data_IF_833023608528
#
_entry.id   IF_833023608528
#
_cell.length_a   1.000
_cell.length_b   1.000
_cell.length_c   1.000
_cell.angle_alpha   90.00
_cell.angle_beta   90.00
_cell.angle_gamma   90.00
#
_symmetry.space_group_name_H-M   'P 1'
#
loop_
_entity.id
_entity.type
_entity.pdbx_description
1 polymer ?
#
# COMPACT_ATOMS: atom_id res chain seq x y z
N UNK A 1 9.75 -3.48 -23.82
CA UNK A 1 8.29 -4.06 -24.45
C UNK A 1 8.11 -5.70 -23.74
N UNK A 2 7.44 -5.47 -23.26
CA UNK A 2 6.98 -6.61 -22.91
C UNK A 2 7.43 -8.22 -24.31
N UNK A 3 7.83 -8.65 -23.42
CA UNK A 3 8.78 -9.95 -24.16
C UNK A 3 7.61 -11.54 -24.46
N UNK A 4 8.17 -12.00 -25.74
CA UNK A 4 7.01 -12.95 -26.49
C UNK A 4 6.68 -13.93 -25.11
N UNK A 5 7.32 -14.45 -24.25
CA UNK A 5 6.90 -14.87 -23.07
C UNK A 5 5.97 -14.31 -22.37
N UNK A 6 5.89 -13.14 -21.87
CA UNK A 6 5.07 -12.62 -21.13
C UNK A 6 3.76 -12.44 -21.87
N UNK A 7 3.95 -11.81 -22.97
CA UNK A 7 2.90 -11.92 -23.89
C UNK A 7 2.00 -13.05 -23.85
N UNK A 8 2.74 -14.47 -24.32
CA UNK A 8 2.07 -15.81 -23.88
C UNK A 8 1.28 -15.74 -22.82
N UNK A 9 2.34 -15.93 -21.71
CA UNK A 9 2.10 -15.65 -20.06
C UNK A 9 0.38 -14.69 -19.85
N UNK A 10 0.44 -14.03 -20.23
CA UNK A 10 -0.69 -12.85 -20.34
C UNK A 10 -1.92 -13.07 -20.61
N UNK A 11 -2.18 -13.45 -21.85
CA UNK A 11 -3.25 -14.11 -22.73
C UNK A 11 -3.60 -15.86 -22.38
N UNK A 12 -2.57 -16.99 -22.49
CA UNK A 12 -2.82 -17.49 -22.53
C UNK A 12 -3.15 -18.33 -20.81
N UNK A 13 -2.72 -17.99 -19.76
CA UNK A 13 -3.05 -18.15 -18.60
C UNK A 13 -4.55 -17.84 -18.09
N UNK A 14 -5.25 -16.56 -18.39
CA UNK A 14 -6.09 -16.66 -17.73
C UNK A 14 -7.43 -16.91 -18.60
N UNK A 15 -6.75 -17.55 -19.63
CA UNK A 15 -7.99 -18.59 -20.67
C UNK A 15 -8.03 -19.72 -19.97
N UNK A 16 -6.60 -20.48 -19.55
CA UNK A 16 -7.15 -21.69 -18.98
C UNK A 16 -7.37 -21.71 -16.98
N UNK A 17 -7.35 -20.77 -16.50
CA UNK A 17 -7.70 -20.50 -15.05
C UNK A 17 -9.00 -19.95 -15.53
N UNK A 18 -9.54 -19.13 -16.39
CA UNK A 18 -11.17 -19.41 -16.67
C UNK A 18 -11.63 -20.42 -16.94
N UNK A 19 -11.05 -21.44 -17.93
CA UNK A 19 -11.73 -22.76 -18.42
C UNK A 19 -11.83 -23.44 -16.83
N UNK A 20 -10.41 -23.76 -16.06
CA UNK A 20 -11.19 -24.56 -15.19
C UNK A 20 -11.91 -24.48 -13.95
N UNK A 21 -12.03 -22.39 -14.04
CA UNK A 21 -13.04 -22.28 -13.09
C UNK A 21 -14.72 -22.56 -13.48
N UNK A 22 -14.46 -22.35 -15.02
CA UNK A 22 -15.95 -22.54 -15.08
C UNK A 22 -16.18 -24.76 -15.11
N UNK A 23 -14.88 -25.13 -15.59
CA UNK A 23 -14.89 -26.49 -15.57
C UNK A 23 -15.20 -27.06 -13.60
N UNK A 24 -14.78 -26.35 -12.82
CA UNK A 24 -14.88 -26.51 -11.60
C UNK A 24 -16.07 -25.51 -10.89
N UNK A 25 -16.67 -25.23 -11.34
CA UNK A 25 -17.52 -23.74 -10.72
C UNK A 25 -19.10 -24.57 -11.26
N UNK A 26 -18.94 -24.98 -12.48
CA UNK A 26 -20.27 -25.12 -13.31
C UNK A 26 -20.80 -26.47 -12.83
N UNK A 27 -20.23 -27.92 -12.58
CA UNK A 27 -20.88 -28.94 -11.93
C UNK A 27 -21.71 -28.46 -10.95
N UNK A 28 -22.89 -28.97 -10.70
CA UNK A 28 -23.85 -28.98 -9.88
C UNK A 28 -23.56 -30.12 -8.90
N UNK A 29 -22.51 -30.02 -7.59
CA UNK A 29 -22.51 -31.76 -6.52
C UNK A 29 -24.21 -31.58 -6.40
N UNK A 30 -24.77 -32.81 -6.66
CA UNK A 30 -25.84 -33.15 -6.55
C UNK A 30 -26.66 -33.42 -5.49
N UNK A 31 -24.81 -32.92 -4.28
CA UNK A 31 -25.87 -33.35 -3.01
C UNK A 31 -25.36 -32.54 -1.85
N UNK A 32 -25.41 -31.21 -1.99
CA UNK A 32 -25.69 -30.33 -0.42
C UNK A 32 -25.84 -28.99 -1.23
N UNK A 33 -26.69 -28.19 -0.46
CA UNK A 33 -27.17 -26.92 -0.37
C UNK A 33 -26.63 -25.56 -0.03
N UNK A 34 -24.99 -25.75 -0.85
CA UNK A 34 -24.34 -24.59 -0.27
C UNK A 34 -23.46 -24.21 -1.31
N UNK A 35 -23.24 -23.27 -2.23
CA UNK A 35 -22.21 -23.15 -2.96
C UNK A 35 -20.54 -23.08 -1.74
N UNK A 36 -19.34 -23.90 -2.34
CA UNK A 36 -18.43 -24.06 -1.70
C UNK A 36 -17.92 -22.33 -2.51
N UNK A 37 -18.06 -21.78 -0.99
CA UNK A 37 -17.63 -20.48 -1.14
C UNK A 37 -16.19 -20.26 -0.61
N UNK A 38 -15.71 -20.90 -0.29
CA UNK A 38 -14.10 -21.15 -0.52
C UNK A 38 -13.69 -21.35 -1.68
N UNK A 39 -13.73 -22.61 -2.72
CA UNK A 39 -13.84 -22.63 -4.10
C UNK A 39 -13.77 -20.99 -4.79
N UNK A 40 -15.01 -20.69 -4.28
CA UNK A 40 -15.33 -19.33 -5.61
C UNK A 40 -13.92 -18.35 -5.35
N UNK A 41 -14.13 -18.17 -3.85
CA UNK A 41 -12.85 -17.27 -3.42
C UNK A 41 -11.50 -17.43 -3.70
N UNK A 42 -10.88 -18.92 -3.87
CA UNK A 42 -9.95 -19.47 -4.78
C UNK A 42 -9.60 -19.01 -5.95
N UNK A 43 -10.67 -19.19 -6.45
CA UNK A 43 -10.68 -18.78 -8.05
C UNK A 43 -10.97 -17.32 -8.74
N UNK A 44 -11.43 -16.85 -7.67
CA UNK A 44 -11.56 -15.18 -7.73
C UNK A 44 -10.14 -14.64 -7.54
N UNK A 45 -8.87 -15.24 -6.43
CA UNK A 45 -8.12 -14.76 -6.23
C UNK A 45 -7.08 -15.25 -7.42
N UNK A 46 -7.18 -16.16 -8.27
CA UNK A 46 -6.35 -16.34 -8.95
C UNK A 46 -6.94 -15.84 -10.87
N UNK A 47 -8.17 -15.10 -10.73
CA UNK A 47 -8.78 -14.68 -11.65
C UNK A 47 -8.27 -13.53 -11.74
N UNK A 48 -8.47 -12.65 -10.00
CA UNK A 48 -8.08 -11.37 -10.57
C UNK A 48 -6.71 -11.18 -10.33
N UNK A 49 -5.72 -11.95 -10.10
CA UNK A 49 -4.43 -12.02 -10.32
C UNK A 49 -3.64 -12.06 -12.21
N UNK A 50 -4.71 -13.08 -12.43
CA UNK A 50 -4.49 -13.35 -14.27
C UNK A 50 -4.95 -12.51 -14.95
N UNK A 51 -5.95 -11.74 -14.77
CA UNK A 51 -6.70 -10.33 -15.32
C UNK A 51 -6.33 -9.22 -15.03
N UNK A 52 -5.49 -9.55 -14.19
CA UNK A 52 -5.16 -7.98 -13.58
C UNK A 52 -3.49 -7.80 -14.49
N UNK A 53 -2.87 -8.91 -14.47
CA UNK A 53 -1.70 -9.21 -15.37
C UNK A 53 -1.86 -9.10 -16.83
N UNK A 54 -3.05 -9.76 -17.38
CA UNK A 54 -3.50 -9.32 -19.15
C UNK A 54 -3.33 -7.87 -19.02
N UNK A 55 -4.00 -7.38 -18.57
CA UNK A 55 -4.34 -6.16 -18.43
C UNK A 55 -3.36 -5.19 -18.23
N UNK A 56 -2.44 -5.44 -17.12
CA UNK A 56 -1.22 -5.12 -17.14
C UNK A 56 -0.13 -4.69 -18.16
N UNK A 57 -0.12 -6.01 -18.92
CA UNK A 57 0.59 -6.02 -20.28
C UNK A 57 -0.29 -5.39 -21.15
N UNK A 58 -1.29 -5.53 -21.20
CA UNK A 58 -1.71 -4.57 -22.75
C UNK A 58 -1.35 -2.72 -22.55
N UNK A 59 -1.88 -2.40 -21.29
CA UNK A 59 -2.13 -1.39 -20.78
C UNK A 59 -0.07 -0.54 -20.96
N UNK A 60 0.65 -1.41 -20.29
CA UNK A 60 1.90 -1.23 -20.17
C UNK A 60 2.63 -0.39 -21.88
N UNK A 61 2.22 -1.33 -22.52
CA UNK A 61 2.76 -0.79 -24.02
C UNK A 61 2.63 0.65 -24.37
N UNK A 62 1.19 0.88 -24.49
CA UNK A 62 0.88 2.60 -24.63
C UNK A 62 1.32 3.30 -24.07
N UNK A 63 1.43 3.14 -22.21
CA UNK A 63 2.00 3.64 -21.09
C UNK A 63 3.21 4.13 -21.54
N UNK A 64 3.87 3.03 -21.86
CA UNK A 64 6.01 3.16 -22.30
C UNK A 64 5.71 3.91 -23.28
N UNK A 65 4.59 4.11 -24.25
CA UNK A 65 4.78 4.77 -25.63
C UNK A 65 4.50 6.62 -25.49
N UNK A 66 3.41 6.68 -24.29
CA UNK A 66 2.91 8.36 -23.85
C UNK A 66 3.96 8.73 -23.17
N UNK A 67 5.21 8.06 -21.92
CA UNK A 67 5.53 8.58 -20.88
C UNK A 67 6.96 8.78 -21.83
N UNK A 68 7.31 8.92 -23.24
CA UNK A 68 8.28 8.94 -23.95
C UNK A 68 8.29 10.40 -24.51
N UNK A 69 7.18 10.43 -25.47
CA UNK A 69 6.28 11.57 -25.53
C UNK A 69 6.32 13.03 -24.46
N UNK A 70 6.59 12.31 -22.95
CA UNK A 70 6.62 13.29 -21.96
C UNK A 70 7.86 14.41 -22.14
N UNK A 71 7.55 15.88 -22.18
CA UNK A 71 8.45 16.68 -21.67
C UNK A 71 9.09 16.57 -20.45
N UNK A 72 10.97 16.52 -20.73
CA UNK A 72 11.43 16.19 -19.70
C UNK A 72 11.53 14.89 -19.01
N UNK A 73 11.11 14.07 -19.65
CA UNK A 73 10.63 12.53 -19.53
C UNK A 73 12.42 11.80 -19.59
N UNK A 74 13.12 11.29 -18.56
CA UNK A 74 14.14 10.42 -18.48
C UNK A 74 13.45 9.03 -18.25
N UNK A 75 13.17 8.07 -19.66
CA UNK A 75 12.71 6.77 -19.91
C UNK A 75 14.26 5.70 -20.47
N UNK A 76 14.30 4.65 -19.84
CA UNK A 76 15.75 4.38 -20.69
C UNK A 76 15.23 3.50 -21.95
N UNK A 77 16.29 3.06 -22.96
CA UNK A 77 15.99 2.79 -23.80
C UNK A 77 15.03 1.72 -24.04
N UNK A 78 14.55 0.82 -25.27
CA UNK A 78 14.15 -0.33 -25.04
C UNK A 78 15.07 -1.63 -25.14
N UNK A 79 16.08 -0.90 -25.01
CA UNK A 79 17.15 -2.25 -25.12
C UNK A 79 17.85 -2.33 -23.60
N UNK A 80 17.52 -1.54 -22.83
CA UNK A 80 18.02 -1.79 -21.45
C UNK A 80 16.94 -1.92 -20.74
N UNK A 81 16.42 -3.34 -20.82
CA UNK A 81 15.15 -3.91 -20.48
C UNK A 81 15.16 -3.69 -18.72
N UNK A 82 16.39 -4.24 -17.89
CA UNK A 82 16.41 -4.19 -16.88
C UNK A 82 16.51 -3.22 -16.37
N UNK A 83 16.91 -2.13 -16.57
CA UNK A 83 16.94 -0.29 -15.99
C UNK A 83 15.16 -0.36 -16.47
N UNK A 84 14.49 -0.56 -17.50
CA UNK A 84 13.21 0.12 -17.56
C UNK A 84 12.45 -0.60 -16.45
N UNK A 85 12.39 -2.01 -16.52
CA UNK A 85 11.50 -2.29 -14.92
C UNK A 85 11.83 -2.39 -14.04
N UNK A 86 13.40 -1.89 -13.29
CA UNK A 86 13.91 -1.52 -12.03
C UNK A 86 13.07 -0.40 -11.98
N UNK A 87 13.20 0.61 -12.98
CA UNK A 87 12.79 2.01 -12.56
C UNK A 87 11.07 1.79 -12.67
N UNK A 88 10.20 1.06 -13.26
CA UNK A 88 8.87 0.59 -12.86
C UNK A 88 8.18 0.16 -11.72
N UNK A 89 9.12 -0.77 -10.69
CA UNK A 89 9.30 -1.28 -9.24
C UNK A 89 9.66 -0.26 -8.53
N UNK A 90 10.61 0.69 -9.13
CA UNK A 90 11.11 1.54 -7.85
C UNK A 90 10.38 2.41 -7.32
N UNK A 91 10.38 2.17 -5.61
CA UNK A 91 9.18 2.83 -5.15
C UNK A 91 9.83 4.18 -4.45
N UNK A 92 10.77 4.92 -4.93
CA UNK A 92 11.78 5.48 -4.39
C UNK A 92 12.77 5.58 -5.45
N UNK A 93 12.79 7.26 -6.54
CA UNK A 93 13.68 7.47 -7.07
C UNK A 93 15.09 8.41 -6.63
N UNK A 94 15.93 7.55 -6.31
CA UNK A 94 17.30 8.00 -5.45
C UNK A 94 17.99 8.91 -6.20
N UNK A 95 18.04 9.12 -7.36
CA UNK A 95 18.57 9.66 -8.21
C UNK A 95 17.60 11.35 -8.09
N UNK A 96 16.52 11.53 -7.45
CA UNK A 96 15.87 13.05 -7.42
C UNK A 96 16.39 13.41 -6.17
N UNK A 97 16.86 14.80 -6.12
CA UNK A 97 16.88 15.65 -4.91
C UNK A 97 15.66 15.95 -4.45
N UNK A 98 15.48 15.70 -3.38
CA UNK A 98 14.51 16.43 -2.50
C UNK A 98 14.50 16.24 -1.04
N UNK A 99 14.61 17.39 -0.31
CA UNK A 99 13.71 18.63 -0.53
C UNK A 99 14.52 19.40 -1.33
N UNK A 100 13.92 20.29 -2.35
CA UNK A 100 14.92 21.07 -2.95
C UNK A 100 15.60 21.98 -2.40
N UNK A 101 16.71 22.64 -3.10
CA UNK A 101 17.32 23.79 -1.81
C UNK A 101 16.59 25.01 -1.36
N UNK A 102 16.12 25.21 -2.16
CA UNK A 102 14.81 26.36 -1.55
C UNK A 102 13.57 26.13 -1.02
N UNK A 103 13.22 24.92 -0.85
CA UNK A 103 12.54 24.38 0.38
C UNK A 103 13.14 24.84 1.54
N UNK A 104 14.69 23.69 1.68
CA UNK A 104 14.97 23.87 3.01
C UNK A 104 15.55 25.41 3.31
N UNK A 105 15.61 25.81 2.46
CA UNK A 105 15.48 27.55 2.80
C UNK A 105 14.58 28.13 3.52
N UNK A 106 13.35 27.85 3.01
CA UNK A 106 12.29 28.03 3.96
C UNK A 106 11.77 27.55 4.95
N UNK A 107 12.97 26.49 5.84
CA UNK A 107 12.72 25.73 6.92
C UNK A 107 13.24 26.63 8.01
N UNK A 108 12.56 26.18 9.12
CA UNK A 108 13.09 27.01 10.26
C UNK A 108 14.08 26.26 10.92
N UNK A 109 15.47 26.82 11.40
CA UNK A 109 16.74 26.44 11.74
C UNK A 109 17.01 24.73 12.36
N UNK A 110 16.00 25.02 13.40
CA UNK A 110 15.84 23.55 14.18
C UNK A 110 15.36 22.52 13.45
N UNK A 111 14.63 22.13 12.03
CA UNK A 111 14.42 21.47 11.13
C UNK A 111 15.55 21.36 9.91
N UNK A 112 16.86 22.08 10.07
CA UNK A 112 17.40 22.50 9.21
C UNK A 112 18.59 20.78 9.75
N UNK A 113 18.88 19.73 9.19
CA UNK A 113 19.56 19.12 9.60
C UNK A 113 21.12 19.20 9.52
N UNK A 114 22.02 19.26 10.25
CA UNK A 114 23.42 19.56 9.45
C UNK A 114 23.83 18.32 9.11
N UNK A 115 24.71 17.68 7.67
CA UNK A 115 24.81 16.43 7.64
C UNK A 115 26.50 16.32 8.51
N UNK A 116 26.02 16.35 9.82
CA UNK A 116 27.38 15.81 10.51
C UNK A 116 27.86 14.54 10.10
N UNK A 117 28.91 14.06 9.04
CA UNK A 117 30.15 13.04 9.29
C UNK A 117 30.20 12.46 10.12
N UNK A 118 30.47 10.63 10.47
CA UNK A 118 30.20 10.25 11.55
C UNK A 118 31.26 10.81 12.47
N UNK A 119 30.69 11.10 13.90
CA UNK A 119 31.45 11.04 14.98
C UNK A 119 32.49 10.34 14.53
N UNK A 120 33.80 10.68 14.76
CA UNK A 120 35.38 10.41 15.24
C UNK A 120 34.67 10.09 17.09
N UNK A 121 34.98 8.75 17.50
CA UNK A 121 35.02 9.19 18.48
C UNK A 121 36.06 10.39 19.50
N UNK A 122 35.56 10.48 19.97
CA UNK A 122 35.91 11.75 21.39
C UNK A 122 36.52 10.80 22.15
N UNK A 123 38.25 10.44 21.72
CA UNK A 123 39.05 10.07 23.22
C UNK A 123 38.85 11.43 23.92
N UNK A 124 38.57 11.01 25.09
CA UNK A 124 38.61 12.17 26.33
C UNK A 124 40.04 11.45 26.95
N UNK A 125 40.64 12.56 26.28
CA UNK A 125 42.22 12.49 27.40
C UNK A 125 42.16 13.05 28.57
N UNK A 126 42.05 12.16 29.56
CA UNK A 126 42.22 12.88 31.22
C UNK A 126 43.38 12.63 31.36
N UNK A 127 44.12 13.94 31.89
CA UNK A 127 45.32 13.58 32.28
C UNK A 127 45.43 12.71 33.53
N UNK A 128 47.06 11.97 34.07
CA UNK A 128 47.59 11.68 35.06
C UNK A 128 47.44 11.99 36.25
N UNK A 129 47.02 11.60 37.83
CA UNK A 129 47.66 12.08 38.76
C UNK A 129 47.76 10.54 39.60
N UNK A 130 49.10 10.58 40.37
CA UNK A 130 49.47 9.42 40.59
C UNK A 130 48.74 8.94 42.28
N UNK A 131 49.28 7.94 42.78
CA UNK A 131 49.23 7.27 44.13
C UNK A 131 48.40 5.96 44.46
N UNK A 132 49.76 4.97 44.48
CA UNK A 132 49.45 4.43 45.97
C UNK A 132 48.67 2.90 45.62
N UNK A 133 49.55 1.84 46.05
CA UNK A 133 49.99 0.28 46.75
C UNK A 133 48.34 -0.22 47.06
N UNK A 134 48.11 -1.20 46.59
CA UNK A 134 48.15 -2.63 47.35
C UNK A 134 48.02 -3.95 46.03
N UNK A 135 49.16 -4.80 46.69
CA UNK A 135 48.39 -6.14 45.69
C UNK A 135 48.05 -7.23 47.53
N UNK A 136 47.31 -8.29 47.65
CA UNK A 136 47.39 -9.11 46.32
C UNK A 136 46.52 -10.33 46.37
N UNK A 137 46.35 -11.49 45.29
CA UNK A 137 46.18 -12.68 45.17
C UNK A 137 45.26 -13.33 43.85
N UNK A 138 45.71 -13.56 43.55
CA UNK A 138 46.44 -14.98 43.16
C UNK A 138 45.20 -16.10 42.04
N UNK A 139 45.93 -16.75 40.76
CA UNK A 139 44.93 -18.09 40.45
C UNK A 139 45.70 -18.13 39.22
N UNK A 140 46.39 -18.87 38.76
CA UNK A 140 46.74 -19.87 37.71
C UNK A 140 46.04 -19.61 36.44
N UNK A 141 47.28 -19.55 35.47
CA UNK A 141 48.03 -20.81 34.42
C UNK A 141 46.77 -21.35 33.33
N UNK A 142 47.88 -21.08 32.46
CA UNK A 142 48.46 -21.46 31.28
C UNK A 142 48.71 -21.03 29.58
N UNK A 143 50.13 -20.61 29.44
CA UNK A 143 51.09 -20.97 28.74
C UNK A 143 50.45 -21.78 27.41
N UNK A 144 50.58 -21.78 25.93
CA UNK A 144 51.56 -21.84 25.47
C UNK A 144 52.25 -21.11 24.08
N UNK A 145 53.55 -20.39 24.25
CA UNK A 145 54.71 -20.32 23.35
C UNK A 145 53.94 -19.88 21.21
N UNK A 146 54.62 -19.06 20.65
CA UNK A 146 55.60 -18.23 20.54
C UNK A 146 56.01 -18.89 19.17
N UNK A 147 56.49 -17.89 18.20
CA UNK A 147 57.28 -17.75 17.46
C UNK A 147 56.53 -16.93 16.13
N UNK A 148 57.35 -15.46 16.13
CA UNK A 148 58.49 -14.82 14.84
C UNK A 148 58.78 -15.40 14.03
N UNK A 149 58.87 -14.65 12.87
CA UNK A 149 59.31 -13.94 12.43
C UNK A 149 58.91 -12.45 11.14
N UNK A 150 59.50 -11.60 11.26
CA UNK A 150 59.70 -10.76 10.07
C UNK A 150 60.62 -10.80 9.56
N UNK A 151 61.17 -10.35 8.12
CA UNK A 151 60.15 -9.48 7.23
C UNK A 151 60.75 -9.51 5.50
N UNK A 152 60.15 -9.02 4.73
CA UNK A 152 60.37 -8.76 3.27
C UNK A 152 60.93 -10.16 2.22
N UNK A 153 60.16 -9.83 0.67
CA UNK A 153 60.63 -8.83 -0.24
C UNK A 153 59.62 -8.84 -1.30
N UNK A 154 59.20 -7.85 -2.02
CA UNK A 154 58.72 -7.71 -3.20
C UNK A 154 59.44 -8.47 -4.35
N UNK A 155 58.38 -8.95 -5.51
CA UNK A 155 58.37 -9.29 -7.09
C UNK A 155 57.39 -9.51 -7.54
N UNK A 156 57.16 -8.68 -8.42
CA UNK A 156 56.29 -8.20 -9.35
C UNK A 156 56.60 -9.37 -11.38
N UNK A 157 55.10 -9.60 -11.58
CA UNK A 157 54.34 -9.92 -12.67
C UNK A 157 53.42 -10.89 -13.14
N UNK A 158 52.81 -10.56 -13.60
CA UNK A 158 51.63 -10.91 -14.84
C UNK A 158 51.01 -12.28 -14.60
N UNK A 159 49.88 -12.38 -14.70
CA UNK A 159 48.71 -12.67 -15.55
C UNK A 159 47.46 -13.38 -15.42
N UNK A 160 46.56 -13.17 -16.22
CA UNK A 160 45.11 -13.94 -16.17
C UNK A 160 43.82 -12.93 -15.32
N UNK A 161 43.06 -12.95 -16.41
CA UNK A 161 41.78 -12.76 -16.00
C UNK A 161 41.12 -13.90 -15.61
N UNK A 162 40.62 -14.11 -14.62
CA UNK A 162 39.58 -14.59 -13.79
C UNK A 162 38.31 -13.98 -13.64
N UNK A 163 36.99 -14.34 -13.89
CA UNK A 163 36.08 -13.46 -13.57
C UNK A 163 35.38 -13.58 -11.98
N UNK A 164 35.16 -12.33 -11.72
CA UNK A 164 35.04 -11.53 -10.34
C UNK A 164 33.50 -10.81 -10.75
N UNK A 165 32.41 -11.71 -10.55
CA UNK A 165 31.18 -11.21 -10.53
C UNK A 165 31.33 -9.60 -9.19
N UNK A 166 30.90 -8.89 -9.71
CA UNK A 166 30.98 -7.30 -9.56
C UNK A 166 29.90 -7.67 -7.96
N UNK A 167 31.15 -7.15 -6.67
CA UNK A 167 29.95 -7.53 -5.73
C UNK A 167 29.10 -6.86 -5.33
N UNK A 168 28.27 -7.43 -4.58
CA UNK A 168 26.47 -6.53 -3.83
C UNK A 168 26.81 -5.26 -3.80
N UNK A 169 25.82 -4.34 -4.06
CA UNK A 169 26.25 -2.71 -3.92
C UNK A 169 25.42 -2.96 -2.32
N UNK A 170 25.72 -2.49 -1.28
CA UNK A 170 25.88 -2.50 -0.32
C UNK A 170 26.17 -0.85 -0.06
N UNK A 171 25.36 -0.11 -1.05
CA UNK A 171 25.41 1.10 -0.86
C UNK A 171 24.76 1.37 0.64
N UNK A 172 26.24 1.76 1.49
CA UNK A 172 25.63 2.68 2.99
C UNK A 172 24.64 3.38 2.56
N UNK A 173 23.29 3.48 2.74
CA UNK A 173 22.32 4.25 2.42
C UNK A 173 22.61 5.42 4.06
N UNK A 174 23.27 7.20 3.53
CA UNK A 174 23.34 7.91 4.27
C UNK A 174 21.87 8.08 4.71
N UNK A 175 21.33 8.04 6.06
CA UNK A 175 19.87 8.12 6.78
C UNK A 175 19.50 9.66 5.84
N UNK A 176 18.51 9.59 5.05
CA UNK A 176 17.51 10.52 4.20
C UNK A 176 17.13 11.38 5.67
N UNK A 177 16.88 12.41 5.64
CA UNK A 177 17.05 13.20 6.89
C UNK A 177 15.32 13.49 6.69
N UNK A 178 14.79 13.32 5.50
CA UNK A 178 13.23 13.81 5.25
C UNK A 178 12.60 12.45 4.83
N UNK A 179 10.80 12.56 4.55
CA UNK A 179 10.73 11.11 4.56
C UNK A 179 9.33 11.22 3.82
N UNK A 180 9.83 11.36 2.12
CA UNK A 180 8.90 11.03 1.47
C UNK A 180 9.38 10.59 0.57
N UNK A 181 8.91 9.85 -0.11
CA UNK A 181 8.94 8.84 -1.62
C UNK A 181 8.95 9.63 -2.50
N UNK A 182 9.83 9.78 -3.69
CA UNK A 182 9.53 10.37 -4.99
C UNK A 182 9.40 9.61 -6.08
N UNK A 183 8.98 9.71 -7.06
CA UNK A 183 9.01 8.92 -8.36
C UNK A 183 8.73 10.30 -9.41
N UNK A 184 9.30 10.25 -10.80
CA UNK A 184 9.24 10.70 -11.94
C UNK A 184 7.36 10.78 -12.23
N UNK A 185 7.42 11.59 -13.49
CA UNK A 185 5.51 11.62 -13.89
C UNK A 185 5.81 10.43 -14.90
N UNK A 186 6.96 10.43 -15.63
CA UNK A 186 7.19 8.99 -16.69
C UNK A 186 6.95 7.80 -16.18
N UNK A 187 7.35 7.78 -14.61
CA UNK A 187 7.38 6.52 -14.15
C UNK A 187 5.74 6.13 -13.23
N UNK A 188 5.13 7.36 -13.21
CA UNK A 188 3.56 7.20 -12.82
C UNK A 188 2.67 6.60 -13.85
N UNK A 189 3.30 6.95 -14.81
CA UNK A 189 2.03 6.72 -15.55
C UNK A 189 2.45 5.17 -16.04
N UNK A 190 3.04 4.44 -15.85
CA UNK A 190 3.41 3.16 -16.31
C UNK A 190 2.74 2.43 -14.47
N UNK A 191 2.90 2.64 -13.57
CA UNK A 191 2.39 2.36 -12.65
C UNK A 191 0.86 2.95 -12.34
N UNK A 192 0.04 3.88 -13.12
CA UNK A 192 -1.41 3.97 -12.94
C UNK A 192 -1.88 2.97 -14.30
N UNK A 193 -1.14 2.49 -15.08
CA UNK A 193 -1.48 1.78 -15.89
C UNK A 193 -2.02 0.32 -15.43
N UNK A 194 -1.07 0.07 -14.47
CA UNK A 194 -0.78 -1.17 -13.35
C UNK A 194 -1.78 -1.33 -12.59
N UNK A 195 -1.89 -0.24 -11.94
CA UNK A 195 -3.23 -0.19 -10.80
C UNK A 195 -4.68 -0.13 -11.76
N UNK A 196 -4.84 0.23 -12.90
CA UNK A 196 -5.86 0.37 -13.78
C UNK A 196 -6.09 -1.00 -14.35
N UNK A 197 -5.28 -1.84 -14.60
CA UNK A 197 -4.89 -3.00 -14.89
C UNK A 197 -5.96 -3.81 -14.18
N UNK A 198 -4.97 -3.97 -12.65
CA UNK A 198 -5.56 -4.87 -11.72
C UNK A 198 -7.09 -4.11 -11.45
N UNK A 199 -8.00 -3.06 -11.20
CA UNK A 199 -9.05 -2.80 -10.95
C UNK A 199 -9.87 -3.35 -12.10
N UNK A 200 -9.40 -3.20 -13.61
CA UNK A 200 -10.13 -4.19 -14.14
C UNK A 200 -9.97 -5.98 -14.45
N UNK A 201 -8.78 -5.90 -14.32
CA UNK A 201 -8.82 -7.62 -13.64
C UNK A 201 -9.77 -7.85 -12.70
N UNK A 202 -9.66 -7.08 -11.28
CA UNK A 202 -11.29 -7.41 -10.50
C UNK A 202 -12.91 -7.24 -10.93
N UNK A 203 -12.53 -6.23 -11.84
CA UNK A 203 -14.27 -6.58 -11.75
C UNK A 203 -14.21 -7.44 -12.85
N UNK A 204 -13.51 -8.34 -13.78
CA UNK A 204 -13.66 -8.93 -14.72
C UNK A 204 -13.78 -10.22 -13.92
N UNK A 205 -12.92 -10.73 -13.25
CA UNK A 205 -12.80 -11.69 -12.25
C UNK A 205 -14.00 -11.84 -11.26
N UNK A 206 -14.74 -10.72 -10.93
CA UNK A 206 -15.93 -10.86 -10.45
C UNK A 206 -17.17 -10.83 -10.78
N UNK A 207 -17.08 -10.70 -12.20
CA UNK A 207 -18.16 -10.75 -13.66
C UNK A 207 -18.03 -12.31 -13.94
N UNK A 208 -16.96 -12.88 -14.43
CA UNK A 208 -17.00 -14.22 -14.63
C UNK A 208 -16.82 -15.34 -14.01
N UNK A 209 -16.85 -15.21 -12.31
CA UNK A 209 -16.92 -16.10 -11.16
C UNK A 209 -18.26 -15.85 -11.41
N UNK A 210 -19.14 -14.75 -10.89
CA UNK A 210 -20.62 -14.64 -10.95
C UNK A 210 -21.27 -15.32 -12.23
N UNK A 211 -20.90 -15.12 -13.10
CA UNK A 211 -21.59 -15.76 -14.65
C UNK A 211 -21.63 -17.21 -14.90
N UNK A 212 -19.92 -17.97 -14.58
CA UNK A 212 -19.33 -19.08 -14.61
C UNK A 212 -20.28 -20.23 -13.94
N UNK A 213 -19.99 -19.57 -12.55
CA UNK A 213 -20.32 -20.28 -11.21
C UNK A 213 -21.83 -21.02 -11.62
N UNK A 214 -22.38 -21.70 -10.98
CA UNK A 214 -23.52 -22.33 -10.79
C UNK A 214 -24.18 -22.13 -9.90
N UNK A 215 -23.69 -21.50 -8.76
CA UNK A 215 -24.06 -20.45 -7.89
C UNK A 215 -24.74 -19.53 -7.79
N UNK A 216 -26.06 -18.99 -6.94
CA UNK A 216 -26.49 -17.81 -7.85
C UNK A 216 -26.07 -16.50 -7.29
N UNK A 217 -24.54 -16.52 -6.89
CA UNK A 217 -23.98 -15.13 -6.79
C UNK A 217 -23.88 -14.56 -7.82
N UNK A 218 -24.12 -13.03 -7.17
CA UNK A 218 -24.01 -12.27 -8.49
C UNK A 218 -23.21 -11.27 -8.01
N UNK A 219 -22.90 -9.93 -8.94
CA UNK A 219 -22.35 -8.85 -8.77
C UNK A 219 -22.86 -7.95 -7.56
N UNK A 220 -24.19 -8.31 -7.14
CA UNK A 220 -24.56 -6.91 -6.21
C UNK A 220 -24.55 -7.49 -4.94
N UNK A 221 -24.24 -9.50 -4.87
CA UNK A 221 -23.63 -9.77 -3.70
C UNK A 221 -22.54 -9.99 -2.91
N UNK A 222 -21.46 -9.26 -4.35
CA UNK A 222 -20.38 -8.61 -4.05
C UNK A 222 -20.28 -7.32 -3.82
N UNK A 223 -21.29 -6.28 -3.67
CA UNK A 223 -21.58 -5.13 -3.77
C UNK A 223 -21.22 -3.97 -4.87
N UNK A 224 -21.08 -4.76 -5.86
CA UNK A 224 -20.68 -3.99 -7.14
C UNK A 224 -22.74 -3.81 -7.70
N UNK A 225 -23.41 -3.24 -6.61
CA UNK A 225 -24.99 -3.02 -6.93
C UNK A 225 -24.78 -1.90 -7.91
N UNK A 226 -25.93 -2.16 -9.07
CA UNK A 226 -26.69 -1.63 -9.94
C UNK A 226 -27.91 -1.06 -9.81
N UNK A 227 -28.21 0.24 -9.04
CA UNK A 227 -29.52 0.58 -8.92
C UNK A 227 -29.96 1.13 -9.90
N UNK A 228 -31.33 1.40 -10.25
CA UNK A 228 -32.31 1.52 -10.87
C UNK A 228 -31.94 2.95 -11.86
N UNK A 229 -31.13 3.77 -10.61
CA UNK A 229 -31.01 4.97 -11.37
C UNK A 229 -29.62 5.87 -10.77
N UNK A 230 -28.44 5.39 -11.50
CA UNK A 230 -27.16 5.81 -11.30
C UNK A 230 -26.93 6.73 -10.86
N UNK A 231 -27.76 7.60 -10.39
CA UNK A 231 -27.22 8.70 -9.86
C UNK A 231 -27.34 8.63 -8.03
N UNK A 232 -27.66 6.77 -7.54
CA UNK A 232 -27.22 6.85 -6.25
C UNK A 232 -25.81 6.39 -6.36
N UNK A 233 -25.22 5.88 -7.32
CA UNK A 233 -24.16 5.33 -7.40
C UNK A 233 -22.90 6.17 -7.25
N UNK A 234 -23.13 7.68 -8.11
CA UNK A 234 -22.75 8.72 -8.40
C UNK A 234 -22.78 9.70 -6.46
N UNK A 235 -23.67 9.29 -5.91
CA UNK A 235 -24.09 10.14 -4.47
C UNK A 235 -23.24 9.17 -3.30
N UNK A 236 -23.09 8.04 -3.60
CA UNK A 236 -22.61 7.12 -2.63
C UNK A 236 -20.82 7.31 -2.66
N UNK A 237 -20.28 7.68 -4.25
CA UNK A 237 -19.02 7.64 -4.72
C UNK A 237 -19.03 9.47 -3.97
N UNK A 238 -19.73 9.95 -4.05
CA UNK A 238 -19.52 11.59 -3.60
C UNK A 238 -19.51 11.79 -2.27
N UNK A 239 -20.39 11.18 -1.34
CA UNK A 239 -20.29 11.31 0.09
C UNK A 239 -19.19 10.16 0.45
N UNK A 240 -19.24 9.03 -0.14
CA UNK A 240 -17.91 8.51 0.39
C UNK A 240 -16.32 9.40 0.19
N UNK A 241 -16.12 10.52 -0.87
CA UNK A 241 -15.40 11.05 -1.49
C UNK A 241 -14.94 12.18 -0.18
N UNK A 242 -15.72 12.56 0.03
CA UNK A 242 -15.94 13.87 0.65
C UNK A 242 -16.05 13.70 1.91
N UNK A 243 -16.28 12.73 2.68
CA UNK A 243 -15.84 12.02 3.59
C UNK A 243 -14.34 11.55 3.94
N UNK A 244 -13.56 10.56 3.02
CA UNK A 244 -12.55 10.19 3.26
C UNK A 244 -11.24 11.57 3.12
N UNK A 245 -11.69 12.35 2.20
CA UNK A 245 -11.43 13.78 2.04
C UNK A 245 -11.15 14.39 3.14
N UNK A 246 -12.56 15.01 3.72
CA UNK A 246 -12.45 15.44 5.01
C UNK A 246 -11.58 15.17 5.93
N UNK A 247 -11.80 13.66 6.54
CA UNK A 247 -10.80 13.10 7.54
C UNK A 247 -9.20 13.07 7.59
N UNK A 248 -9.21 13.57 6.50
CA UNK A 248 -7.68 13.50 5.77
C UNK A 248 -7.27 14.59 6.44
N UNK A 249 -8.25 15.87 5.38
CA UNK A 249 -7.72 17.36 5.98
C UNK A 249 -7.31 17.63 7.03
N UNK A 250 -8.67 16.78 8.15
CA UNK A 250 -8.57 16.98 9.84
C UNK A 250 -6.98 16.74 10.05
N UNK A 251 -6.28 14.92 9.74
CA UNK A 251 -5.05 15.15 10.00
C UNK A 251 -4.08 16.08 9.56
N UNK A 252 -3.96 16.51 8.33
CA UNK A 252 -3.38 17.74 7.84
C UNK A 252 -3.45 18.73 8.73
N UNK A 253 -4.34 18.96 8.88
CA UNK A 253 -4.72 20.67 9.41
C UNK A 253 -4.01 20.62 11.08
N UNK A 254 -4.19 19.45 11.60
CA UNK A 254 -3.43 18.73 12.94
C UNK A 254 -1.90 18.70 13.07
N UNK A 255 -1.29 18.03 12.23
CA UNK A 255 -0.61 18.00 11.85
C UNK A 255 0.71 19.26 11.45
N UNK A 256 -0.17 20.36 10.54
CA UNK A 256 0.64 21.84 10.28
C UNK A 256 0.66 22.59 11.92
N UNK A 257 -0.57 22.41 12.25
CA UNK A 257 -1.32 23.14 13.54
C UNK A 257 -0.31 23.06 14.85
N UNK A 258 0.23 21.99 15.25
CA UNK A 258 1.11 21.02 16.09
C UNK A 258 2.70 21.16 15.23
N UNK A 259 3.16 21.58 14.26
CA UNK A 259 4.19 22.34 13.91
C UNK A 259 5.14 20.58 13.44
N UNK A 260 4.55 19.62 13.21
CA UNK A 260 4.56 18.37 12.20
C UNK A 260 5.33 18.13 11.01
N UNK A 261 4.41 18.94 10.19
CA UNK A 261 4.58 19.32 8.70
C UNK A 261 4.81 20.57 8.67
N UNK A 262 5.49 21.29 7.45
CA UNK A 262 5.97 22.77 7.03
C UNK A 262 5.46 22.86 5.73
N UNK A 263 4.28 23.43 5.27
CA UNK A 263 4.23 23.93 3.76
C UNK A 263 5.21 24.74 3.27
N UNK A 264 5.78 24.32 2.29
CA UNK A 264 7.23 25.05 1.25
C UNK A 264 6.88 25.55 0.32
N UNK A 265 5.65 25.25 -0.54
CA UNK A 265 5.41 25.38 -1.97
C UNK A 265 3.90 24.83 -2.45
N UNK A 266 3.17 25.17 -3.39
CA UNK A 266 2.17 25.04 -4.47
C UNK A 266 2.30 24.53 -5.61
N UNK A 267 1.39 23.30 -5.93
CA UNK A 267 1.32 23.00 -7.34
C UNK A 267 2.86 22.59 -7.71
N UNK A 268 3.61 21.78 -7.26
CA UNK A 268 4.94 21.27 -7.21
C UNK A 268 5.07 20.19 -7.98
N UNK A 269 6.14 20.13 -8.97
CA UNK A 269 6.25 18.64 -9.45
C UNK A 269 7.46 18.07 -8.99
N UNK A 270 8.25 17.06 -8.66
CA UNK A 270 9.27 16.34 -8.08
C UNK A 270 10.54 16.59 -9.21
N UNK A 271 10.06 16.58 -10.68
CA UNK A 271 11.37 16.86 -11.74
C UNK A 271 10.92 18.24 -12.16
N UNK A 272 11.81 19.07 -12.07
CA UNK A 272 11.71 20.37 -12.73
C UNK A 272 11.62 20.11 -13.95
N UNK A 273 10.28 20.83 -14.47
CA UNK A 273 10.07 20.94 -16.11
C UNK A 273 8.90 19.63 -17.03
N UNK A 274 8.77 19.01 -15.66
CA UNK A 274 7.15 18.05 -15.82
C UNK A 274 5.98 18.90 -15.79
N UNK A 275 4.74 18.14 -16.24
CA UNK A 275 3.64 19.12 -16.22
C UNK A 275 3.11 18.48 -15.16
N UNK A 276 2.70 19.37 -14.02
CA UNK A 276 2.33 19.35 -12.78
C UNK A 276 0.47 18.54 -13.83
N UNK A 277 -0.25 19.72 -14.44
CA UNK A 277 -1.47 19.24 -14.98
C UNK A 277 -1.49 17.23 -15.50
N UNK A 278 -0.11 16.79 -15.90
CA UNK A 278 0.04 15.29 -16.49
C UNK A 278 0.31 14.52 -15.27
N UNK A 279 1.21 15.03 -14.90
CA UNK A 279 1.65 13.96 -13.36
C UNK A 279 0.12 13.60 -12.62
N UNK A 280 -0.62 15.14 -12.34
CA UNK A 280 -1.60 15.22 -11.13
C UNK A 280 -2.79 14.33 -11.69
N UNK A 281 -3.28 14.11 -12.96
CA UNK A 281 -4.37 13.46 -13.73
C UNK A 281 -3.48 12.18 -13.26
N UNK A 282 -2.42 11.30 -14.03
CA UNK A 282 -2.03 10.04 -13.40
C UNK A 282 -2.08 9.61 -12.39
N UNK A 283 -1.67 10.47 -10.91
CA UNK A 283 -1.76 10.23 -9.90
C UNK A 283 -3.13 10.17 -9.21
N UNK A 284 -3.71 11.10 -9.84
CA UNK A 284 -5.67 10.80 -9.85
C UNK A 284 -6.25 8.98 -10.15
N UNK A 285 -5.77 8.90 -11.69
CA UNK A 285 -6.04 7.61 -12.65
C UNK A 285 -5.27 6.08 -11.67
N UNK A 286 -4.23 6.70 -11.06
CA UNK A 286 -3.42 5.68 -10.68
C UNK A 286 -4.33 4.96 -8.77
N UNK A 287 -4.45 6.18 -8.15
CA UNK A 287 -5.12 6.24 -7.07
C UNK A 287 -6.93 5.56 -7.45
N UNK A 288 -7.36 6.23 -8.42
CA UNK A 288 -8.99 5.36 -8.95
C UNK A 288 -8.57 3.86 -8.83
N UNK A 289 -7.55 3.20 -9.61
CA UNK A 289 -7.16 1.71 -10.11
C UNK A 289 -7.04 1.44 -8.40
N UNK A 290 -6.44 1.75 -7.87
CA UNK A 290 -5.68 0.86 -6.62
C UNK A 290 -7.23 1.15 -5.45
N UNK A 291 -8.17 2.65 -5.85
CA UNK A 291 -9.62 2.19 -4.71
C UNK A 291 -10.15 0.88 -5.25
N UNK A 292 -10.27 1.15 -6.76
CA UNK A 292 -11.08 0.24 -7.18
C UNK A 292 -10.93 -1.47 -6.98
N UNK A 293 -9.73 -1.38 -7.02
CA UNK A 293 -9.01 -2.95 -6.74
C UNK A 293 -9.42 -3.44 -5.27
N UNK A 294 -8.50 -2.74 -4.92
CA UNK A 294 -8.74 -3.26 -3.11
C UNK A 294 -9.48 -3.37 -2.88
N UNK A 295 -10.70 -2.63 -2.75
CA UNK A 295 -12.20 -2.49 -2.32
C UNK A 295 -13.12 -3.69 -3.04
N UNK A 296 -12.82 -3.80 -4.33
CA UNK A 296 -13.57 -5.08 -4.49
C UNK A 296 -13.27 -6.38 -4.27
N UNK A 297 -11.58 -6.75 -4.30
CA UNK A 297 -11.14 -7.68 -3.80
C UNK A 297 -11.58 -8.01 -1.97
N UNK A 298 -10.80 -6.64 -1.34
CA UNK A 298 -10.65 -7.11 0.32
C UNK A 298 -12.67 -6.39 0.56
N UNK A 299 -13.58 -6.01 0.27
CA UNK A 299 -14.52 -5.48 1.18
C UNK A 299 -15.86 -6.34 0.12
N UNK A 300 -15.35 -6.66 -0.92
CA UNK A 300 -16.67 -7.40 -2.25
C UNK A 300 -16.38 -9.37 -1.43
N UNK A 301 -15.12 -9.14 -2.20
CA UNK A 301 -14.99 -10.85 -1.98
C UNK A 301 -14.61 -11.43 -0.76
N UNK A 302 -13.83 -10.28 -0.17
CA UNK A 302 -13.34 -11.43 0.81
C UNK A 302 -14.03 -10.90 2.23
N UNK A 303 -14.43 -9.97 2.69
CA UNK A 303 -15.70 -9.45 3.59
C UNK A 303 -17.22 -10.10 3.03
N UNK A 304 -17.79 -9.46 2.42
CA UNK A 304 -19.13 -9.94 1.79
C UNK A 304 -19.39 -10.95 1.70
N UNK A 305 -18.67 -11.64 0.80
CA UNK A 305 -18.92 -13.35 0.69
C UNK A 305 -17.79 -13.80 1.60
N UNK A 306 -16.93 -13.62 2.21
CA UNK A 306 -16.76 -14.04 3.26
C UNK A 306 -17.68 -14.19 4.31
N UNK A 307 -18.72 -13.43 4.65
CA UNK A 307 -19.09 -13.31 5.95
C UNK A 307 -20.69 -14.34 5.34
N UNK A 308 -21.11 -14.58 4.18
CA UNK A 308 -21.96 -15.65 3.61
C UNK A 308 -20.97 -16.97 4.20
N UNK A 309 -20.00 -17.25 3.42
CA UNK A 309 -19.35 -18.34 3.78
C UNK A 309 -19.11 -18.58 4.94
N UNK A 310 -18.69 -18.12 5.79
CA UNK A 310 -18.62 -18.30 7.42
C UNK A 310 -19.88 -18.62 8.04
N UNK A 311 -21.02 -17.84 7.57
CA UNK A 311 -22.55 -18.01 8.35
C UNK A 311 -22.88 -19.29 7.81
N UNK A 312 -22.65 -19.82 6.40
CA UNK A 312 -22.87 -21.04 6.29
C UNK A 312 -22.38 -22.04 7.06
N UNK A 313 -21.07 -21.55 7.04
CA UNK A 313 -20.40 -23.18 8.29
C UNK A 313 -21.07 -22.52 9.67
N UNK A 314 -21.15 -21.78 10.29
CA UNK A 314 -21.42 -20.62 11.54
C UNK A 314 -23.11 -21.12 12.29
N UNK A 315 -23.83 -21.71 11.18
CA UNK A 315 -25.09 -21.78 11.28
C UNK A 315 -25.43 -22.89 12.64
N UNK A 316 -24.84 -24.20 12.58
CA UNK A 316 -24.85 -25.27 13.26
C UNK A 316 -24.35 -24.67 14.40
N UNK A 317 -23.54 -24.36 14.89
CA UNK A 317 -22.58 -23.35 15.97
C UNK A 317 -23.34 -22.83 16.82
N UNK A 318 -24.12 -22.00 16.27
CA UNK A 318 -25.29 -21.24 17.20
C UNK A 318 -26.62 -21.61 17.60
N UNK A 319 -27.41 -21.67 18.79
CA UNK A 319 -29.05 -22.17 18.53
C UNK A 319 -29.42 -20.45 17.66
N UNK A 320 -28.87 -19.56 17.34
CA UNK A 320 -29.49 -18.15 16.92
C UNK A 320 -29.21 -17.91 16.04
N UNK A 321 -29.50 -17.68 15.00
CA UNK A 321 -28.85 -17.46 13.09
C UNK A 321 -28.34 -15.84 13.40
N UNK A 322 -28.67 -15.19 14.17
CA UNK A 322 -28.04 -13.68 14.43
C UNK A 322 -27.17 -13.78 15.25
N UNK A 323 -27.10 -14.64 15.86
CA UNK A 323 -25.63 -14.74 17.15
C UNK A 323 -25.09 -15.26 15.65
N UNK A 324 -25.09 -16.46 15.39
CA UNK A 324 -24.16 -16.91 13.85
C UNK A 324 -23.86 -15.95 12.98
N UNK A 325 -25.12 -14.78 12.46
CA UNK A 325 -24.53 -13.77 11.77
C UNK A 325 -23.58 -12.82 12.06
N UNK A 326 -23.88 -12.28 13.10
CA UNK A 326 -22.57 -11.32 14.40
C UNK A 326 -21.39 -12.31 14.26
N UNK A 327 -21.19 -13.49 14.59
CA UNK A 327 -19.90 -13.83 14.29
C UNK A 327 -19.23 -14.13 13.01
N UNK A 328 -20.05 -14.60 12.14
CA UNK A 328 -19.76 -14.38 10.48
C UNK A 328 -19.42 -13.13 10.17
N UNK A 329 -19.53 -11.75 10.71
CA UNK A 329 -19.43 -10.49 10.29
C UNK A 329 -18.04 -9.87 11.17
N UNK A 330 -17.77 -10.61 12.40
CA UNK A 330 -16.59 -10.27 13.15
C UNK A 330 -15.51 -10.88 12.59
N UNK A 331 -15.56 -12.32 12.12
CA UNK A 331 -14.76 -12.87 11.78
C UNK A 331 -13.95 -12.60 10.46
N UNK A 332 -14.56 -12.25 9.37
CA UNK A 332 -14.76 -11.41 8.15
C UNK A 332 -14.34 -10.16 8.40
N UNK A 333 -14.43 -9.42 9.65
CA UNK A 333 -13.54 -8.41 9.74
C UNK A 333 -12.28 -8.34 10.04
N UNK A 334 -12.62 -9.45 10.82
CA UNK A 334 -10.74 -9.67 11.34
C UNK A 334 -9.85 -10.29 10.76
N UNK A 335 -10.36 -11.17 9.69
CA UNK A 335 -9.75 -11.81 8.53
C UNK A 335 -9.53 -10.46 7.27
N UNK A 336 -10.27 -10.17 6.91
CA UNK A 336 -10.37 -8.99 5.77
C UNK A 336 -9.20 -7.92 6.23
N UNK A 337 -9.72 -7.69 7.54
CA UNK A 337 -8.50 -6.32 7.92
C UNK A 337 -7.11 -7.28 8.10
N UNK A 338 -7.04 -8.45 8.76
CA UNK A 338 -5.72 -8.42 8.71
C UNK A 338 -4.79 -9.24 7.44
N UNK A 339 -5.34 -9.30 6.06
CA UNK A 339 -5.28 -9.11 5.07
C UNK A 339 -4.62 -7.79 4.17
N UNK A 340 -5.30 -7.02 4.37
CA UNK A 340 -5.30 -5.75 4.06
C UNK A 340 -4.06 -4.85 4.94
N UNK A 341 -3.81 -5.07 6.08
CA UNK A 341 -2.51 -4.85 6.69
C UNK A 341 -1.30 -5.70 6.40
N UNK A 342 -1.53 -7.31 5.83
CA UNK A 342 -0.51 -7.84 5.64
C UNK A 342 0.04 -7.46 3.57
N UNK A 343 -1.01 -7.37 3.12
CA UNK A 343 -0.45 -6.59 2.03
C UNK A 343 0.66 -5.27 2.17
N UNK A 344 0.69 -4.61 3.44
CA UNK A 344 1.14 -3.84 3.33
C UNK A 344 2.68 -3.98 4.26
N UNK A 345 2.73 -5.16 4.35
CA UNK A 345 4.27 -5.20 4.83
C UNK A 345 5.67 -4.66 4.28
N UNK A 346 5.20 -4.73 3.18
CA UNK A 346 6.77 -4.69 2.23
C UNK A 346 6.77 -3.26 1.41
N UNK A 347 5.78 -2.47 1.98
CA UNK A 347 5.48 -0.88 1.54
C UNK A 347 6.69 -0.24 2.72
N UNK A 348 7.09 0.95 1.85
CA UNK A 348 7.87 1.42 1.62
C UNK A 348 7.59 2.22 2.85
N UNK A 349 8.69 2.08 4.28
CA UNK A 349 8.52 2.64 5.83
C UNK A 349 7.35 1.79 6.72
N UNK A 350 6.44 0.63 6.12
CA UNK A 350 5.98 -0.19 6.72
C UNK A 350 6.89 -0.30 8.35
N UNK A 351 6.07 -0.62 9.20
CA UNK A 351 5.92 -0.73 10.76
C UNK A 351 5.07 -1.73 11.65
N UNK A 352 5.42 -2.04 12.52
CA UNK A 352 4.43 -2.26 13.53
C UNK A 352 3.19 -1.82 13.58
N UNK A 353 3.42 -0.35 13.85
CA UNK A 353 2.40 0.88 13.82
C UNK A 353 1.88 1.50 12.71
N UNK A 354 2.35 0.66 11.62
CA UNK A 354 1.73 1.11 10.04
C UNK A 354 0.48 -0.12 10.24
N UNK A 355 1.08 -1.33 10.32
CA UNK A 355 0.01 -2.77 10.36
C UNK A 355 -1.12 -2.77 11.05
N UNK A 356 -0.83 -1.80 12.88
CA UNK A 356 -1.70 -2.41 12.96
C UNK A 356 -3.11 -0.97 12.89
N UNK A 357 -2.66 0.54 12.21
CA UNK A 357 -3.43 1.24 12.41
C UNK A 357 -4.16 0.92 10.69
N UNK A 358 -3.45 0.03 9.69
CA UNK A 358 -4.67 -0.15 8.32
C UNK A 358 -5.33 -1.38 9.29
N UNK A 359 -4.91 -2.40 9.86
CA UNK A 359 -5.81 -3.04 10.44
C UNK A 359 -7.54 -2.27 10.70
N UNK A 360 -6.94 -1.27 11.74
CA UNK A 360 -8.09 -0.86 12.13
C UNK A 360 -8.89 0.27 11.27
N UNK A 361 -8.10 0.61 10.12
CA UNK A 361 -8.49 1.05 8.72
C UNK A 361 -9.37 0.02 7.99
N UNK A 362 -9.16 -1.07 7.88
CA UNK A 362 -9.78 -2.14 7.30
C UNK A 362 -11.36 -2.38 8.25
N UNK A 363 -11.07 -2.05 9.60
CA UNK A 363 -12.45 -2.25 9.98
C UNK A 363 -13.34 -1.11 9.59
N UNK A 364 -12.89 -0.11 9.71
CA UNK A 364 -13.41 1.11 9.38
C UNK A 364 -13.82 1.13 8.04
N UNK A 365 -13.48 0.42 6.92
CA UNK A 365 -13.93 0.52 5.31
C UNK A 365 -14.91 -0.97 5.68
N UNK A 366 -15.14 -2.19 6.44
CA UNK A 366 -15.95 -2.83 6.35
C UNK A 366 -17.51 -2.06 7.01
N UNK A 367 -16.84 -1.34 7.93
CA UNK A 367 -18.34 -0.70 8.27
C UNK A 367 -18.60 0.06 7.21
N UNK A 368 -17.56 0.63 6.51
CA UNK A 368 -18.35 1.66 5.03
C UNK A 368 -19.37 0.89 4.63
N UNK A 369 -18.86 -0.54 3.85
CA UNK A 369 -19.88 -1.81 3.37
C UNK A 369 -21.59 -1.66 4.07
N UNK A 370 -21.49 -2.16 5.35
CA UNK A 370 -22.46 -2.53 6.44
C UNK A 370 -23.49 -1.37 6.13
N UNK A 371 -23.15 0.26 6.39
CA UNK A 371 -23.79 1.11 6.55
C UNK A 371 -24.38 1.82 5.33
N UNK A 372 -23.53 1.04 3.69
CA UNK A 372 -24.46 1.25 2.54
C UNK A 372 -25.25 0.29 2.06
N UNK A 373 -25.53 -0.52 2.64
CA UNK A 373 -26.54 -1.96 2.59
C UNK A 373 -25.66 -2.70 1.82
N UNK A 374 -24.45 -2.79 2.00
CA UNK A 374 -23.72 -3.87 1.11
C UNK A 374 -22.98 -3.35 -0.21
N UNK A 375 -23.27 -1.93 -0.26
CA UNK A 375 -23.07 -1.35 -1.58
C UNK A 375 -21.23 -0.77 -1.30
N UNK A 376 -20.93 -1.21 -2.14
CA UNK A 376 -19.07 -0.79 -2.12
C UNK A 376 -18.47 0.71 -2.85
N UNK A 377 -19.95 1.59 -3.38
CA UNK A 377 -19.67 2.40 -3.99
C UNK A 377 -19.21 3.67 -3.25
N UNK A 378 -19.96 3.39 -1.94
CA UNK A 378 -19.32 4.56 -0.94
C UNK A 378 -17.85 4.64 -0.17
N UNK A 379 -17.85 3.10 0.09
CA UNK A 379 -16.25 2.39 0.48
C UNK A 379 -15.17 3.08 -0.35
N UNK A 380 -15.58 2.77 -1.96
CA UNK A 380 -14.65 3.61 -3.28
C UNK A 380 -14.19 4.86 -3.58
N UNK A 381 -15.34 5.22 -2.81
CA UNK A 381 -15.37 7.15 -2.59
C UNK A 381 -14.33 7.08 -1.79
N UNK A 382 -14.75 6.71 -0.83
CA UNK A 382 -14.32 7.07 0.74
C UNK A 382 -12.70 6.74 1.15
N UNK A 383 -12.30 5.56 0.11
CA UNK A 383 -10.73 5.57 -0.17
C UNK A 383 -10.03 6.06 -1.42
N UNK A 384 -11.19 6.30 -2.06
CA UNK A 384 -10.15 7.10 -3.19
C UNK A 384 -10.06 8.94 -2.56
N UNK A 385 -11.10 9.14 -2.21
CA UNK A 385 -10.65 10.32 -1.32
C UNK A 385 -9.34 10.76 -0.34
N UNK A 386 -9.76 9.82 0.44
CA UNK A 386 -8.68 9.08 1.43
C UNK A 386 -7.23 9.89 0.60
N UNK A 387 -7.22 8.57 -0.17
CA UNK A 387 -5.81 8.72 -0.81
C UNK A 387 -5.32 9.83 -1.52
N UNK A 388 -6.37 10.23 -2.73
CA UNK A 388 -5.96 11.11 -3.56
C UNK A 388 -5.71 12.96 -2.58
N UNK A 389 -6.73 13.14 -1.38
CA UNK A 389 -6.29 14.18 -0.52
C UNK A 389 -4.60 13.72 0.10
N UNK A 390 -4.26 12.44 0.26
CA UNK A 390 -3.42 12.45 1.56
C UNK A 390 -2.15 12.24 0.82
N UNK A 391 -2.07 11.88 -0.02
CA UNK A 391 -0.97 12.01 -1.40
C UNK A 391 -1.12 13.17 -1.90
N UNK A 392 -1.51 13.44 -3.12
CA UNK A 392 -1.00 14.54 -3.91
C UNK A 392 -1.96 16.09 -3.49
N UNK A 393 -3.20 15.83 -2.95
CA UNK A 393 -3.70 17.11 -2.40
C UNK A 393 -2.77 17.96 -1.37
N UNK A 394 -2.15 17.31 -0.37
CA UNK A 394 -1.85 17.59 0.63
C UNK A 394 -0.22 17.40 0.91
N UNK A 395 0.22 16.36 0.11
CA UNK A 395 2.05 16.54 -0.31
C UNK A 395 2.35 15.27 0.56
N UNK A 396 1.44 14.59 1.20
CA UNK A 396 2.35 13.36 2.24
C UNK A 396 1.97 11.90 1.35
N UNK A 397 2.93 11.32 1.86
CA UNK A 397 2.86 9.69 1.46
C UNK A 397 1.70 8.91 1.85
N UNK A 398 0.95 7.96 0.78
CA UNK A 398 0.17 7.27 1.33
C UNK A 398 0.46 5.93 1.03
N UNK A 399 0.62 5.18 2.60
CA UNK A 399 1.19 3.50 2.68
C UNK A 399 2.42 3.74 2.11
N UNK A 400 3.05 4.34 1.75
CA UNK A 400 4.75 4.29 1.49
C UNK A 400 4.28 4.88 -0.10
N UNK A 401 3.65 5.06 -1.01
CA UNK A 401 3.74 5.34 -2.23
C UNK A 401 4.66 6.23 -2.40
N UNK A 402 5.49 6.56 -3.90
CA UNK A 402 6.25 7.21 -3.93
C UNK A 402 5.03 8.81 -4.84
N UNK A 403 5.50 9.76 -4.69
CA UNK A 403 5.02 10.98 -5.33
C UNK A 403 5.76 11.19 -6.72
N UNK A 404 4.47 11.41 -7.25
CA UNK A 404 5.03 12.12 -8.56
C UNK A 404 4.78 13.72 -8.77
N UNK A 405 3.63 14.68 -8.06
CA UNK A 405 3.27 15.73 -7.74
C UNK A 405 2.80 15.94 -6.47
N UNK A 406 2.45 17.35 -5.97
CA UNK A 406 1.74 17.60 -4.69
C UNK A 406 1.19 18.99 -5.26
N UNK A 407 -0.25 19.29 -4.69
CA UNK A 407 -1.18 20.55 -4.95
C UNK A 407 -0.43 21.67 -3.41
N UNK A 408 -0.19 20.88 -2.52
CA UNK A 408 0.46 21.31 -1.13
C UNK A 408 1.78 20.65 -1.08
N UNK A 409 2.96 20.96 -1.08
CA UNK A 409 4.12 20.60 -1.07
C UNK A 409 4.66 21.07 0.47
N UNK A 410 5.02 19.52 1.00
CA UNK A 410 4.99 19.97 2.56
C UNK A 410 6.36 19.05 2.76
N UNK A 411 7.31 19.76 3.80
CA UNK A 411 8.36 18.61 4.36
C UNK A 411 7.64 18.15 5.85
N UNK A 412 7.58 17.08 6.02
CA UNK A 412 7.63 16.24 7.75
C UNK A 412 8.73 17.32 8.53
N UNK A 413 8.43 16.90 9.50
CA UNK A 413 9.86 17.21 10.66
C UNK A 413 10.69 16.60 10.91
N UNK A 414 12.12 16.57 10.29
CA UNK A 414 13.37 15.64 10.92
C UNK A 414 13.32 15.27 11.90
N UNK A 415 13.94 14.03 11.80
CA UNK A 415 14.36 13.06 13.86
C UNK A 415 15.35 14.00 14.08
N UNK A 416 15.02 14.24 15.18
CA UNK A 416 15.98 15.74 16.02
C UNK A 416 16.50 14.27 17.18
N UNK A 417 17.83 14.50 17.04
CA UNK A 417 18.66 13.59 18.51
C UNK A 417 17.82 14.20 20.32
N UNK A 418 17.20 15.79 19.94
CA UNK A 418 17.53 15.87 20.99
C UNK A 418 15.74 15.67 20.96
N UNK A 419 14.64 15.50 20.80
CA UNK A 419 13.30 15.17 20.34
C UNK A 419 13.07 13.80 20.00
N UNK A 420 13.10 12.82 21.05
CA UNK A 420 13.14 11.51 20.49
C UNK A 420 11.30 11.22 20.34
N UNK A 421 11.17 10.84 18.77
CA UNK A 421 9.41 10.14 18.52
C UNK A 421 8.62 11.35 17.46
N UNK A 422 8.94 12.65 17.32
CA UNK A 422 8.56 13.44 16.52
C UNK A 422 7.97 12.54 15.17
N UNK A 423 9.04 11.65 14.39
CA UNK A 423 8.70 10.56 12.97
C UNK A 423 7.46 9.76 13.46
N UNK A 424 7.06 9.18 14.17
CA UNK A 424 6.16 8.85 14.59
C UNK A 424 5.06 9.13 15.13
N UNK A 425 4.89 10.31 14.99
CA UNK A 425 3.36 11.30 15.59
C UNK A 425 3.01 11.22 13.36
N UNK A 426 3.96 11.80 12.74
CA UNK A 426 3.11 11.77 11.43
C UNK A 426 3.19 10.79 10.13
N UNK A 427 4.16 10.09 10.84
CA UNK A 427 3.99 8.41 10.35
C UNK A 427 5.34 8.41 9.44
N UNK A 428 5.88 9.39 9.27
CA UNK A 428 7.08 9.32 8.15
C UNK A 428 7.34 9.05 7.15
N UNK A 429 8.10 7.83 6.40
CA UNK A 429 8.16 7.64 5.13
C UNK A 429 6.88 6.95 4.79
N UNK A 430 5.87 6.13 5.38
CA UNK A 430 5.13 5.57 5.28
C UNK A 430 3.73 6.18 5.04
N UNK A 431 3.76 7.96 5.77
CA UNK A 431 3.05 8.53 5.65
C UNK A 431 1.86 8.92 6.99
N UNK A 432 0.53 9.56 6.52
CA UNK A 432 -0.10 9.65 7.85
C UNK A 432 -1.22 8.59 8.82
N UNK A 433 -1.00 7.83 7.87
CA UNK A 433 -1.35 6.14 8.20
C UNK A 433 -0.78 5.32 9.54
N UNK A 434 0.39 5.78 9.23
CA UNK A 434 1.29 5.37 10.36
C UNK A 434 1.39 6.21 11.74
N UNK A 435 0.51 7.41 11.42
CA UNK A 435 0.55 8.50 12.42
C UNK A 435 -0.21 8.22 13.74
N UNK A 436 0.26 8.75 14.76
CA UNK A 436 -1.13 9.02 15.65
C UNK A 436 -2.32 9.26 15.69
N UNK A 437 -3.07 10.40 14.58
CA UNK A 437 -4.45 10.89 14.12
C UNK A 437 -5.10 9.77 13.61
N UNK A 438 -4.16 8.91 12.90
CA UNK A 438 -4.83 7.92 11.56
C UNK A 438 -6.45 7.06 12.25
N UNK A 439 -5.65 6.27 13.51
CA UNK A 439 -6.86 5.56 14.63
C UNK A 439 -8.30 6.75 14.75
N UNK A 440 -7.73 7.52 14.99
CA UNK A 440 -9.19 8.66 15.36
C UNK A 440 -9.43 9.12 14.29
N UNK A 441 -9.30 9.51 13.35
CA UNK A 441 -9.63 9.76 11.88
C UNK A 441 -10.71 8.69 11.48
N UNK A 442 -10.15 7.35 11.21
CA UNK A 442 -11.45 6.58 11.10
C UNK A 442 -12.47 6.36 12.30
N UNK A 443 -12.05 6.45 13.58
CA UNK A 443 -13.06 7.15 14.18
C UNK A 443 -14.55 7.89 13.60
N UNK A 444 -13.87 9.15 13.61
CA UNK A 444 -14.47 10.28 12.70
C UNK A 444 -15.45 10.00 11.60
N UNK A 445 -14.47 9.26 10.88
CA UNK A 445 -15.24 8.68 9.51
C UNK A 445 -16.37 7.81 9.50
N UNK A 446 -16.16 6.38 10.75
CA UNK A 446 -16.97 6.29 10.75
C UNK A 446 -18.55 6.54 11.19
N UNK A 447 -18.29 7.16 12.32
CA UNK A 447 -19.30 8.64 12.62
C UNK A 447 -20.38 9.33 11.47
N UNK A 448 -19.18 9.72 10.78
CA UNK A 448 -19.83 10.39 9.65
C UNK A 448 -20.52 9.52 8.79
N UNK A 449 -20.14 8.92 8.53
CA UNK A 449 -20.53 7.65 7.47
C UNK A 449 -22.23 7.22 8.23
N UNK A 450 -22.10 7.14 9.74
CA UNK A 450 -23.46 6.90 9.99
C UNK A 450 -24.35 7.43 10.45
N UNK A 451 -23.97 9.11 10.31
CA UNK A 451 -24.41 10.31 10.39
C UNK A 451 -25.27 10.74 8.90
N UNK A 452 -24.54 10.03 7.70
CA UNK A 452 -24.92 10.21 6.32
C UNK A 452 -25.84 9.44 6.01
N UNK A 453 -25.68 7.77 5.93
CA UNK A 453 -26.52 6.84 5.51
C UNK A 453 -26.99 6.02 6.57
N UNK A 454 -27.21 6.76 8.33
CA UNK A 454 -28.32 5.77 9.16
C UNK A 454 -27.61 4.37 9.67
N UNK A 455 -28.19 4.39 10.79
CA UNK A 455 -27.46 3.07 11.17
C UNK A 455 -28.57 1.97 11.03
N UNK A 456 -29.73 2.60 10.53
CA UNK A 456 -30.95 0.99 10.58
C UNK A 456 -30.41 0.13 9.08
N UNK A 457 -29.58 0.59 8.11
CA UNK A 457 -29.32 0.17 7.33
C UNK A 457 -28.30 -0.92 7.59
N UNK A 458 -26.97 -0.85 8.87
CA UNK A 458 -26.40 -2.06 9.00
C UNK A 458 -26.97 -3.36 9.52
N UNK A 459 -28.25 -2.49 10.49
CA UNK A 459 -29.38 -3.85 10.79
C UNK A 459 -29.43 -4.46 9.86
N UNK A 460 -30.21 -3.87 8.62
CA UNK A 460 -30.76 -4.52 7.31
C UNK A 460 -29.77 -5.55 6.47
N UNK A 461 -29.05 -5.14 6.86
CA UNK A 461 -27.51 -5.50 5.88
C UNK A 461 -27.56 -7.23 6.20
N UNK A 462 -27.33 -7.08 8.60
CA UNK A 462 -27.05 -8.31 8.43
C UNK A 462 -28.42 -9.10 8.57
N UNK A 463 -29.50 -8.68 8.85
CA UNK A 463 -30.47 -9.74 8.75
C UNK A 463 -30.53 -10.21 7.52
N UNK A 464 -30.52 -9.16 6.22
CA UNK A 464 -30.23 -9.65 4.59
C UNK A 464 -29.01 -10.32 4.68
N UNK A 465 -28.12 -11.26 5.20
CA UNK A 465 -27.45 -12.26 5.73
C UNK A 465 -27.82 -13.02 5.66
N UNK A 466 -28.78 -13.56 7.21
CA UNK A 466 -29.90 -14.23 7.94
C UNK A 466 -30.81 -15.08 6.55
N UNK A 467 -31.57 -14.11 6.12
CA UNK A 467 -32.48 -14.58 4.83
C UNK A 467 -32.08 -14.75 4.02
N UNK A 468 -30.82 -14.31 3.46
CA UNK A 468 -30.34 -14.89 1.94
C UNK A 468 -30.01 -16.60 2.03
N UNK A 469 -29.22 -17.08 3.41
CA UNK A 469 -29.22 -18.53 3.43
C UNK A 469 -30.11 -19.36 3.82
N UNK A 470 -31.13 -18.57 5.10
CA UNK A 470 -32.29 -19.60 5.06
C UNK A 470 -33.44 -19.39 4.13
N UNK A 471 -33.64 -18.70 2.99
CA UNK A 471 -34.88 -18.74 2.39
C UNK A 471 -34.49 -19.09 0.88
N UNK A 472 -33.31 -19.72 1.05
CA UNK A 472 -32.86 -20.10 -0.26
C UNK A 472 -34.32 -21.82 -0.33
N UNK A 473 -34.82 -21.87 -1.26
CA UNK A 473 -36.00 -22.48 -1.73
C UNK A 473 -35.41 -24.07 -1.98
#
# INVERSE_FOLDING_TARGET
MPTKTEWVVAIVLPLHVTFLAWYMLSSSESDNITPSYLKLWCFYFVLDATYGHLFHTLLLVPARWIARLLPGALVPSSDEENELVEQEESSNDTSLEWPSADAIAKLPSDWVVSMHTPDKEEKIAGDGDEGSNNAPKLIKKKRSKSKNDKPKSSQQCNNTLSDQKPPAATKNRAHQPYYLNHVRGSTRIRQASQRIGAAMGSILASYMICHLSASKITLEDVGLTLPSSYILVVQDLAWGFSIGSTIVSIIFIMEVWLGWIKIVGFFQTVVPNESFAINFLWDVLFHAGVSINEEVMLRGWMFTLGCRGILAMALDWFEDSSDAATFSIIASIILQSSLFSFLHLHSPGSSYVSLLNLFLGGIAASINVMVAGGSLWLGIGWHFGWNIFMGHVLGRSTSGIPMSCACTDVIPRPKSPHKKCVENYHGGTFGPEQGVLAPLAYVIGIILVICVCGFDEMIVWRDGLVSSLTDSP
#
